data_IF_173583534363
#
_entry.id   IF_173583534363
#
_cell.length_a   1.000
_cell.length_b   1.000
_cell.length_c   1.000
_cell.angle_alpha   90.00
_cell.angle_beta   90.00
_cell.angle_gamma   90.00
#
_symmetry.space_group_name_H-M   'P 1'
#
loop_
_entity.id
_entity.type
_entity.pdbx_description
1 polymer ?
#
# COMPACT_ATOMS: atom_id res chain seq x y z
N UNK A 1 -18.24 5.03 -0.27
CA UNK A 1 -17.33 4.28 0.13
C UNK A 1 -18.76 2.44 -0.28
N UNK A 2 -18.23 1.97 -0.85
CA UNK A 2 -19.24 0.62 -1.25
C UNK A 2 -19.24 -0.29 -0.34
N UNK A 3 -18.69 -0.53 0.99
CA UNK A 3 -18.21 -1.17 1.69
C UNK A 3 -16.41 -2.33 1.50
N UNK A 4 -16.26 -2.08 0.26
CA UNK A 4 -15.23 -3.05 0.28
C UNK A 4 -13.35 -2.26 0.96
N UNK A 5 -13.18 -3.47 1.14
CA UNK A 5 -11.71 -2.91 2.21
C UNK A 5 -10.98 -2.22 0.26
N UNK A 6 -10.27 -0.94 1.09
CA UNK A 6 -9.02 -0.78 0.19
C UNK A 6 -8.12 -0.50 0.71
N UNK A 7 -7.02 -0.29 0.25
CA UNK A 7 -5.54 -0.26 0.51
C UNK A 7 -4.76 1.47 -0.56
N UNK A 8 -4.09 1.70 0.23
CA UNK A 8 -3.80 3.29 -0.94
C UNK A 8 -2.32 2.67 -1.41
N UNK A 9 -1.91 2.79 -2.44
CA UNK A 9 -0.78 2.51 -2.92
C UNK A 9 0.00 4.20 -3.24
N UNK A 10 0.98 4.71 -2.79
CA UNK A 10 0.84 5.74 -2.76
C UNK A 10 2.48 6.16 -2.75
N UNK A 11 2.99 7.41 -3.42
CA UNK A 11 4.47 7.60 -3.76
C UNK A 11 5.60 7.59 -2.47
N UNK A 12 4.92 8.16 -1.32
CA UNK A 12 5.22 8.30 0.37
C UNK A 12 4.20 8.69 0.86
N UNK A 13 3.99 8.59 2.50
CA UNK A 13 3.22 8.78 2.89
C UNK A 13 4.26 10.65 3.43
N UNK A 14 3.19 11.17 4.06
CA UNK A 14 3.11 12.61 4.48
C UNK A 14 2.61 12.98 5.50
N UNK A 15 2.58 14.49 6.64
CA UNK A 15 1.35 14.01 7.52
C UNK A 15 0.34 14.34 7.17
N UNK A 16 -0.25 13.44 8.21
CA UNK A 16 -2.11 13.42 8.41
C UNK A 16 -2.56 12.42 7.49
N UNK A 17 -1.50 11.68 7.28
CA UNK A 17 -1.73 10.27 5.70
C UNK A 17 -2.65 9.24 6.74
N UNK A 18 -2.25 9.22 8.06
CA UNK A 18 -3.47 8.49 8.82
C UNK A 18 -5.14 8.57 9.21
N UNK A 19 -5.48 9.92 8.84
CA UNK A 19 -6.56 10.55 8.52
C UNK A 19 -7.81 9.63 7.42
N UNK A 20 -6.49 9.33 6.37
CA UNK A 20 -7.20 8.09 5.41
C UNK A 20 -8.09 6.88 5.99
N UNK A 21 -7.68 6.79 7.25
CA UNK A 21 -8.61 5.44 7.52
C UNK A 21 -9.78 6.16 7.89
N UNK A 22 -10.22 7.08 7.98
CA UNK A 22 -11.42 7.81 8.02
C UNK A 22 -12.43 7.56 6.82
N UNK A 23 -11.80 8.07 6.11
CA UNK A 23 -12.09 7.87 4.37
C UNK A 23 -12.55 6.31 3.68
N UNK A 24 -12.35 5.04 4.96
CA UNK A 24 -12.40 4.49 4.50
C UNK A 24 -11.77 3.20 3.99
N UNK A 25 -9.96 3.88 3.89
CA UNK A 25 -9.05 3.54 3.47
C UNK A 25 -8.26 2.98 4.27
N UNK A 26 -8.26 1.20 4.72
CA UNK A 26 -7.94 0.63 5.47
C UNK A 26 -6.30 0.44 5.88
N UNK A 27 -5.62 0.79 4.74
CA UNK A 27 -3.99 0.88 4.79
C UNK A 27 -3.22 1.64 3.58
N UNK A 28 -2.26 2.23 3.72
CA UNK A 28 -1.87 2.57 2.75
C UNK A 28 -0.15 2.23 2.82
N UNK A 29 0.78 2.41 1.82
CA UNK A 29 1.81 1.53 1.03
C UNK A 29 2.44 2.82 0.16
N UNK A 30 3.69 2.59 0.77
CA UNK A 30 4.44 3.55 -0.06
C UNK A 30 4.82 2.57 -0.99
N UNK A 31 4.83 3.43 -2.06
CA UNK A 31 5.50 2.91 -3.34
C UNK A 31 6.81 2.40 -3.36
N UNK A 32 7.98 3.93 -3.03
CA UNK A 32 9.35 3.53 -2.98
C UNK A 32 9.58 2.65 -1.42
N UNK A 33 10.76 2.05 -1.70
CA UNK A 33 11.24 1.18 -0.83
C UNK A 33 12.31 1.94 0.48
N UNK A 34 12.87 3.24 -0.18
CA UNK A 34 14.06 3.71 0.79
C UNK A 34 14.27 4.43 -0.24
N UNK A 35 14.68 5.78 1.13
CA UNK A 35 15.29 7.00 -0.04
C UNK A 35 15.56 7.17 -1.17
N UNK A 36 14.77 7.96 -1.87
CA UNK A 36 15.22 7.99 -3.85
C UNK A 36 14.90 9.95 -3.84
N UNK A 37 15.57 10.46 -5.02
CA UNK A 37 15.51 11.48 -5.51
C UNK A 37 13.89 11.80 -6.06
N UNK A 38 13.35 12.56 -6.41
CA UNK A 38 11.87 12.60 -6.68
C UNK A 38 12.29 12.35 -8.42
N UNK A 39 13.36 12.89 -8.95
CA UNK A 39 13.30 12.71 -10.30
C UNK A 39 13.37 11.18 -10.53
N UNK A 40 14.22 10.60 -9.74
CA UNK A 40 14.27 8.89 -9.71
C UNK A 40 13.15 8.11 -9.72
N UNK A 41 12.21 8.47 -8.27
CA UNK A 41 11.17 8.21 -7.88
C UNK A 41 9.75 7.81 -9.21
N UNK A 42 9.91 9.14 -10.06
CA UNK A 42 9.04 9.53 -11.21
C UNK A 42 9.69 8.60 -12.24
N UNK A 43 10.73 8.60 -12.78
CA UNK A 43 11.45 7.77 -13.78
C UNK A 43 11.26 6.32 -13.73
N UNK A 44 11.26 5.83 -12.20
CA UNK A 44 11.10 4.58 -12.40
C UNK A 44 9.87 4.07 -11.36
N UNK A 45 8.49 4.86 -11.64
CA UNK A 45 7.51 5.05 -11.07
C UNK A 45 6.44 3.86 -10.77
N UNK A 46 6.59 3.29 -12.29
CA UNK A 46 6.10 1.99 -12.96
C UNK A 46 6.49 0.60 -12.17
N UNK A 47 7.83 0.23 -12.18
CA UNK A 47 8.61 -0.57 -11.51
C UNK A 47 8.55 -0.25 -9.85
N UNK A 48 8.48 0.79 -9.39
CA UNK A 48 8.23 1.15 -8.26
C UNK A 48 6.49 0.76 -7.75
N UNK A 49 6.01 0.84 -8.41
CA UNK A 49 4.62 0.69 -8.51
C UNK A 49 4.47 -0.60 -8.19
N UNK A 50 4.28 -1.55 -9.17
CA UNK A 50 4.54 -3.06 -9.28
C UNK A 50 5.16 -3.79 -8.29
N UNK A 51 6.53 -3.65 -7.65
CA UNK A 51 7.04 -3.97 -6.60
C UNK A 51 6.00 -3.60 -5.33
N UNK A 52 5.22 -2.69 -5.12
CA UNK A 52 4.85 -2.27 -4.17
C UNK A 52 3.50 -2.98 -4.31
N UNK A 53 2.33 -3.48 -4.92
CA UNK A 53 1.64 -4.08 -5.15
C UNK A 53 2.14 -5.68 -5.21
N UNK A 54 3.31 -6.39 -5.58
CA UNK A 54 3.35 -7.46 -5.14
C UNK A 54 3.81 -7.28 -3.49
N UNK A 55 4.42 -6.32 -2.89
CA UNK A 55 4.27 -6.22 -1.52
C UNK A 55 2.97 -6.70 -0.79
N UNK A 56 2.45 -5.74 -1.60
CA UNK A 56 0.62 -5.46 -0.84
C UNK A 56 0.23 -6.95 -0.88
N UNK A 57 0.33 -7.76 -2.24
CA UNK A 57 -0.37 -8.87 -2.42
C UNK A 57 0.28 -10.12 -1.12
N UNK A 58 1.95 -9.81 -0.94
CA UNK A 58 1.70 -10.85 -0.21
C UNK A 58 1.46 -10.52 1.16
N UNK A 59 1.18 -9.76 1.81
CA UNK A 59 1.13 -9.55 3.21
C UNK A 59 -0.72 -9.61 2.92
N UNK A 60 -1.44 -9.85 1.88
CA UNK A 60 -2.67 -9.76 1.75
C UNK A 60 -3.03 -11.37 1.80
N UNK A 61 -1.68 -12.35 1.39
CA UNK A 61 -1.76 -13.53 1.18
C UNK A 61 -0.79 -14.10 3.00
N UNK A 62 -0.22 -13.42 3.79
CA UNK A 62 0.05 -13.81 4.28
C UNK A 62 -1.24 -13.59 5.63
N UNK A 63 -1.73 -12.44 5.49
CA UNK A 63 -3.39 -12.16 5.90
C UNK A 63 -4.42 -13.13 6.11
N UNK A 64 -4.47 -13.76 4.86
CA UNK A 64 -5.27 -15.32 4.32
C UNK A 64 -4.81 -16.56 4.46
N UNK A 65 -3.80 -17.18 5.07
CA UNK A 65 -3.48 -18.01 5.71
C UNK A 65 -3.64 -17.62 7.23
N UNK A 66 -2.87 -16.46 8.04
CA UNK A 66 -3.57 -16.35 9.29
C UNK A 66 -5.11 -16.81 9.48
N UNK A 67 -6.22 -16.57 8.85
CA UNK A 67 -7.70 -16.36 9.10
C UNK A 67 -8.13 -17.30 8.29
N UNK A 68 -7.05 -18.58 7.87
CA UNK A 68 -7.58 -19.91 7.84
C UNK A 68 -7.54 -20.59 8.84
N UNK A 69 -7.40 -20.13 9.85
CA UNK A 69 -7.41 -20.99 11.57
C UNK A 69 -8.55 -21.08 11.91
N UNK A 70 -9.90 -20.28 11.85
CA UNK A 70 -11.37 -20.82 12.12
C UNK A 70 -12.21 -20.21 10.81
N UNK A 71 -12.73 -21.06 10.29
CA UNK A 71 -14.10 -21.45 9.48
C UNK A 71 -14.90 -22.50 9.85
#
# INVERSE_FOLDING_TARGET
>A
ARGLPVVALVGGLGPGWEELSRLGVRAALPAVDGPITLEGAMQNAAALLETAAARCASLLEVGALLGGGER
#
